data_IF_829213764544
#
_entry.id   IF_829213764544
#
_cell.length_a   1.000
_cell.length_b   1.000
_cell.length_c   1.000
_cell.angle_alpha   90.00
_cell.angle_beta   90.00
_cell.angle_gamma   90.00
#
_symmetry.space_group_name_H-M   'P 1'
#
loop_
_entity.id
_entity.type
_entity.pdbx_description
1 polymer ?
#
# COMPACT_ATOMS: atom_id res chain seq x y z
N UNK A 1 -38.42 81.12 34.31
CA UNK A 1 -36.85 81.08 33.57
C UNK A 1 -37.47 79.31 34.11
N UNK A 2 -36.66 78.53 32.84
CA UNK A 2 -36.13 77.02 32.58
C UNK A 2 -37.12 76.15 33.13
N UNK A 3 -38.09 75.38 32.22
CA UNK A 3 -38.29 73.95 32.60
C UNK A 3 -37.79 73.04 31.55
N UNK A 4 -37.01 71.82 31.46
CA UNK A 4 -36.71 70.77 30.73
C UNK A 4 -37.33 70.49 30.13
N UNK A 5 -36.53 70.15 28.62
CA UNK A 5 -37.34 69.45 27.35
C UNK A 5 -37.28 67.98 27.45
N UNK A 6 -38.34 67.41 27.50
CA UNK A 6 -38.57 66.18 27.48
C UNK A 6 -37.58 65.35 26.19
N UNK A 7 -37.18 63.94 26.51
CA UNK A 7 -36.18 62.96 25.96
C UNK A 7 -37.38 62.41 24.88
N UNK A 8 -37.34 62.34 23.62
CA UNK A 8 -38.06 61.71 22.18
C UNK A 8 -36.83 60.42 22.94
N UNK A 9 -37.46 59.20 22.65
CA UNK A 9 -37.04 57.90 22.34
C UNK A 9 -37.32 57.97 20.94
N UNK A 10 -35.94 57.31 20.34
CA UNK A 10 -35.37 56.96 19.14
C UNK A 10 -35.29 55.26 19.59
N UNK A 11 -35.53 54.66 18.23
CA UNK A 11 -36.27 52.77 18.49
C UNK A 11 -34.56 52.32 18.55
N UNK A 12 -34.58 51.26 19.47
CA UNK A 12 -33.26 50.00 19.67
C UNK A 12 -33.40 49.62 18.22
N UNK A 13 -32.49 49.86 17.48
CA UNK A 13 -31.76 48.71 16.55
C UNK A 13 -31.72 46.80 17.25
N UNK A 14 -32.02 46.55 17.44
CA UNK A 14 -32.00 44.88 17.81
C UNK A 14 -31.31 43.89 16.86
N UNK A 15 -29.76 44.56 17.04
CA UNK A 15 -28.73 43.92 16.09
C UNK A 15 -28.54 42.30 16.92
N UNK A 16 -29.27 41.48 15.58
CA UNK A 16 -29.53 40.14 16.05
C UNK A 16 -27.89 39.45 16.71
N UNK A 17 -27.71 38.59 17.65
CA UNK A 17 -26.96 37.68 17.46
C UNK A 17 -26.36 37.52 16.52
N UNK A 18 -24.99 37.37 15.87
CA UNK A 18 -24.58 36.18 14.92
C UNK A 18 -24.60 34.75 15.47
N UNK A 19 -25.30 34.31 14.29
CA UNK A 19 -25.30 32.60 14.35
C UNK A 19 -24.13 32.03 14.64
N UNK A 20 -23.67 31.31 15.46
CA UNK A 20 -22.58 30.38 15.42
C UNK A 20 -22.14 29.60 14.22
N UNK A 21 -20.98 30.01 13.74
CA UNK A 21 -20.27 29.15 12.42
C UNK A 21 -19.36 27.87 12.99
N UNK A 22 -19.32 27.18 12.00
CA UNK A 22 -19.06 25.66 12.59
C UNK A 22 -17.41 25.93 12.40
N UNK A 23 -16.50 26.49 13.61
CA UNK A 23 -15.16 26.45 13.82
C UNK A 23 -14.65 26.82 14.92
N UNK A 24 -16.05 26.37 16.22
CA UNK A 24 -14.62 26.69 17.37
C UNK A 24 -14.38 25.15 17.85
N UNK A 25 -13.04 24.87 18.20
CA UNK A 25 -12.62 23.54 18.68
C UNK A 25 -12.67 23.39 19.71
N UNK A 26 -13.26 22.30 20.60
CA UNK A 26 -13.15 22.02 21.88
C UNK A 26 -12.57 22.03 22.37
N UNK A 27 -12.67 22.55 24.02
CA UNK A 27 -11.92 23.19 24.90
C UNK A 27 -11.61 21.66 25.35
N UNK A 28 -10.10 21.43 25.09
CA UNK A 28 -9.35 19.92 26.13
C UNK A 28 -8.46 20.47 27.22
N UNK A 29 -8.87 19.29 27.72
CA UNK A 29 -7.69 19.08 29.14
C UNK A 29 -6.19 19.47 28.90
N UNK A 30 -6.15 20.77 29.87
CA UNK A 30 -4.87 21.24 30.18
C UNK A 30 -3.32 20.65 29.92
N UNK A 31 -2.69 21.71 29.65
CA UNK A 31 -1.37 21.25 29.03
C UNK A 31 -0.44 20.37 28.30
N UNK A 32 -0.92 21.31 26.54
CA UNK A 32 0.33 20.63 25.99
C UNK A 32 0.42 22.55 25.42
N UNK A 33 2.14 22.89 24.93
CA UNK A 33 2.61 23.88 24.23
C UNK A 33 1.99 23.60 23.11
N UNK A 34 1.36 25.61 22.89
CA UNK A 34 1.63 25.99 21.44
C UNK A 34 2.02 25.60 20.46
N UNK A 35 2.68 24.90 20.20
CA UNK A 35 4.04 24.99 19.47
C UNK A 35 3.32 23.45 19.11
N UNK A 36 3.67 22.37 19.76
CA UNK A 36 2.97 20.92 19.56
C UNK A 36 2.34 20.58 18.26
N UNK A 37 0.90 20.78 18.76
CA UNK A 37 -0.14 21.41 17.60
C UNK A 37 -0.11 21.56 16.33
N UNK A 38 0.35 22.80 16.16
CA UNK A 38 1.30 23.75 14.87
C UNK A 38 2.34 22.32 13.92
N UNK A 39 2.76 21.83 14.90
CA UNK A 39 4.09 21.23 13.47
C UNK A 39 3.07 19.61 13.47
N UNK A 40 2.24 18.84 14.41
CA UNK A 40 1.24 17.99 14.36
C UNK A 40 0.21 18.07 12.63
N UNK A 41 -0.35 19.28 12.92
CA UNK A 41 -1.21 19.92 11.88
C UNK A 41 -0.61 19.76 10.49
N UNK A 42 0.61 20.85 10.64
CA UNK A 42 1.30 20.97 9.33
C UNK A 42 1.73 19.67 8.85
N UNK A 43 2.22 19.08 9.66
CA UNK A 43 2.97 17.35 8.96
C UNK A 43 1.97 16.82 8.41
N UNK A 44 0.72 16.78 8.98
CA UNK A 44 -0.40 15.47 8.74
C UNK A 44 -0.79 16.44 7.43
N UNK A 45 -1.28 17.61 7.37
CA UNK A 45 -1.81 18.19 5.94
C UNK A 45 -0.76 18.13 5.06
N UNK A 46 0.49 18.19 4.72
CA UNK A 46 1.26 17.83 3.65
C UNK A 46 1.75 16.37 3.77
N UNK A 47 1.31 15.69 4.42
CA UNK A 47 1.41 14.01 4.25
C UNK A 47 -0.27 13.79 3.46
N UNK A 48 -1.56 14.20 3.75
CA UNK A 48 -2.56 14.18 3.12
C UNK A 48 -2.24 14.78 1.71
N UNK A 49 -1.55 15.84 1.43
CA UNK A 49 -1.65 16.21 0.04
C UNK A 49 -0.74 15.47 -0.70
N UNK A 50 0.29 14.30 0.20
CA UNK A 50 1.12 13.53 -0.96
C UNK A 50 0.62 12.12 -1.31
N UNK A 51 -0.97 11.92 -0.80
CA UNK A 51 -1.86 11.05 -0.85
C UNK A 51 -2.05 10.58 -2.56
N UNK A 52 -1.84 8.99 -3.16
CA UNK A 52 -2.35 8.81 -4.33
C UNK A 52 -3.57 9.01 -4.65
N UNK A 53 -3.88 9.41 -5.52
CA UNK A 53 -5.77 9.94 -5.83
C UNK A 53 -5.22 9.09 -7.34
N UNK A 54 -5.81 8.11 -7.07
CA UNK A 54 -6.81 7.32 -8.68
C UNK A 54 -7.91 8.32 -8.94
N UNK A 55 -7.43 9.02 -10.22
CA UNK A 55 -8.39 9.50 -10.48
C UNK A 55 -8.91 8.85 -12.01
N UNK A 56 -9.45 8.02 -11.75
CA UNK A 56 -9.49 6.48 -13.44
C UNK A 56 -11.00 7.25 -13.60
N UNK A 57 -11.19 7.74 -14.87
CA UNK A 57 -12.66 8.31 -15.26
C UNK A 57 -13.18 7.48 -15.82
N UNK A 58 -12.46 6.31 -16.31
CA UNK A 58 -12.77 5.20 -17.46
C UNK A 58 -12.62 4.13 -16.60
N UNK A 59 -13.88 3.51 -16.27
CA UNK A 59 -14.47 2.22 -15.54
C UNK A 59 -14.37 1.29 -16.80
N UNK A 60 -14.66 1.36 -17.63
CA UNK A 60 -14.81 0.58 -19.03
C UNK A 60 -14.38 1.05 -20.77
N UNK A 61 -13.74 0.13 -21.36
CA UNK A 61 -12.94 0.86 -22.76
C UNK A 61 -13.64 -0.46 -23.36
N UNK A 62 -14.09 0.54 -24.37
CA UNK A 62 -14.62 -0.44 -25.80
C UNK A 62 -14.17 -0.46 -26.99
N UNK A 63 -13.30 -1.46 -27.51
CA UNK A 63 -12.78 -1.51 -28.37
C UNK A 63 -13.08 -2.65 -29.81
N UNK A 64 -12.87 -1.81 -30.61
CA UNK A 64 -13.42 -2.85 -31.92
C UNK A 64 -12.17 -4.05 -31.79
N UNK A 65 -12.61 -5.01 -32.89
CA UNK A 65 -11.61 -6.26 -32.77
C UNK A 65 -10.97 -5.50 -34.07
N UNK A 66 -9.43 -5.98 -33.69
CA UNK A 66 -8.33 -5.61 -34.98
C UNK A 66 -7.86 -4.18 -34.62
N UNK A 67 -8.82 -3.13 -33.45
CA UNK A 67 -8.51 -1.97 -33.40
C UNK A 67 -7.03 -2.10 -32.38
N UNK A 68 -6.99 -0.59 -31.62
CA UNK A 68 -6.09 -1.00 -31.17
C UNK A 68 -6.60 0.44 -29.35
N UNK A 69 -6.36 -1.03 -28.71
CA UNK A 69 -7.22 -0.44 -27.13
C UNK A 69 -5.98 0.61 -26.39
N UNK A 70 -6.27 1.32 -25.74
CA UNK A 70 -5.70 2.46 -24.92
C UNK A 70 -6.46 2.20 -23.10
N UNK A 71 -5.96 1.54 -22.50
CA UNK A 71 -6.22 1.73 -21.06
C UNK A 71 -5.04 2.77 -19.81
N UNK A 72 -5.97 4.11 -19.96
CA UNK A 72 -5.61 4.57 -19.11
C UNK A 72 -5.37 4.54 -17.45
N UNK A 73 -4.11 4.94 -16.70
CA UNK A 73 -4.56 4.32 -15.36
C UNK A 73 -3.78 5.65 -15.08
N UNK A 74 -4.41 7.32 -14.38
CA UNK A 74 -4.18 8.48 -13.89
C UNK A 74 -3.57 7.83 -12.59
N UNK A 75 -2.49 8.06 -11.92
CA UNK A 75 -1.85 7.92 -10.68
C UNK A 75 -1.08 9.17 -10.36
N UNK A 76 -1.06 10.16 -9.44
CA UNK A 76 -0.63 11.07 -9.02
C UNK A 76 0.70 10.69 -8.06
N UNK A 77 1.52 11.44 -7.96
CA UNK A 77 2.57 11.49 -6.68
C UNK A 77 3.57 10.20 -6.96
N UNK A 78 3.52 9.47 -8.05
CA UNK A 78 4.39 8.42 -8.35
C UNK A 78 6.02 8.55 -8.11
N UNK A 79 6.63 9.45 -8.37
CA UNK A 79 7.57 9.93 -8.54
C UNK A 79 8.28 8.82 -9.62
N UNK A 80 9.52 8.30 -8.94
CA UNK A 80 10.02 7.66 -10.14
C UNK A 80 9.94 5.84 -10.00
N UNK A 81 8.67 6.00 -9.48
CA UNK A 81 8.24 4.19 -9.61
C UNK A 81 7.32 4.03 -10.34
N UNK A 82 6.89 3.05 -11.37
CA UNK A 82 5.60 2.87 -11.95
C UNK A 82 4.69 2.23 -10.93
N UNK A 83 3.78 2.02 -11.99
CA UNK A 83 2.60 1.32 -12.00
C UNK A 83 2.99 -0.14 -13.03
N UNK A 84 2.04 -1.05 -11.55
CA UNK A 84 2.40 -2.64 -12.48
C UNK A 84 0.83 -3.22 -13.39
N UNK A 85 0.70 -2.99 -14.82
CA UNK A 85 -0.30 -3.65 -15.40
C UNK A 85 -0.46 -5.07 -14.98
N UNK A 86 -1.53 -6.05 -14.64
CA UNK A 86 -2.01 -7.04 -14.18
C UNK A 86 -3.27 -7.25 -14.79
N UNK A 87 -3.45 -8.29 -15.62
CA UNK A 87 -4.27 -9.44 -16.35
C UNK A 87 -5.44 -10.05 -14.71
N UNK A 88 -6.40 -9.73 -14.90
CA UNK A 88 -7.45 -10.41 -14.04
C UNK A 88 -7.51 -12.19 -13.52
N UNK A 89 -7.94 -12.22 -14.99
CA UNK A 89 -8.64 -13.84 -15.16
C UNK A 89 -7.04 -14.57 -15.12
N UNK A 90 -6.31 -14.85 -14.29
CA UNK A 90 -5.28 -15.13 -14.29
C UNK A 90 -4.22 -14.78 -13.94
N UNK A 91 -4.65 -13.39 -12.70
CA UNK A 91 -3.00 -12.75 -12.11
C UNK A 91 -1.76 -12.15 -13.18
N UNK A 92 -1.95 -12.68 -14.45
CA UNK A 92 -0.32 -13.09 -15.33
C UNK A 92 -0.22 -11.35 -14.92
N UNK A 93 0.53 -10.56 -14.54
CA UNK A 93 1.91 -9.50 -14.89
C UNK A 93 1.95 -9.01 -16.33
N UNK A 94 1.54 -7.98 -16.78
CA UNK A 94 1.79 -7.48 -18.18
C UNK A 94 3.20 -6.70 -17.88
N UNK A 95 3.27 -5.52 -17.28
CA UNK A 95 4.35 -5.02 -17.03
C UNK A 95 4.38 -4.32 -16.00
N UNK A 96 5.84 -3.71 -15.41
CA UNK A 96 5.77 -3.23 -14.33
C UNK A 96 6.85 -2.22 -14.37
N UNK A 97 6.21 -1.13 -14.24
CA UNK A 97 6.59 -0.15 -14.90
C UNK A 97 6.65 0.09 -16.58
N UNK A 98 7.97 0.83 -17.12
CA UNK A 98 7.80 0.08 -18.71
C UNK A 98 8.14 -0.66 -19.17
N UNK A 99 8.67 -2.02 -18.03
CA UNK A 99 9.00 -2.88 -18.19
C UNK A 99 8.21 -4.03 -18.61
N UNK A 100 7.89 -5.03 -19.57
CA UNK A 100 7.23 -6.05 -20.30
C UNK A 100 7.76 -7.25 -19.90
N UNK A 101 6.36 -7.95 -19.14
CA UNK A 101 6.69 -9.45 -18.55
C UNK A 101 6.23 -10.77 -19.30
N UNK A 102 4.77 -10.07 -20.37
CA UNK A 102 4.17 -10.61 -21.26
C UNK A 102 4.87 -11.08 -22.50
N UNK A 103 5.05 -11.90 -23.42
CA UNK A 103 5.65 -12.42 -24.46
C UNK A 103 4.90 -12.12 -25.84
N UNK A 104 3.65 -11.36 -25.28
CA UNK A 104 2.72 -11.24 -26.56
C UNK A 104 2.89 -9.35 -26.64
N UNK A 105 4.05 -9.60 -27.93
CA UNK A 105 4.19 -7.93 -29.00
C UNK A 105 3.07 -6.99 -28.71
N UNK A 106 1.74 -7.40 -28.70
CA UNK A 106 0.76 -6.41 -28.93
C UNK A 106 0.44 -5.55 -27.88
N UNK A 107 1.49 -5.85 -26.47
CA UNK A 107 0.87 -5.04 -25.44
C UNK A 107 2.21 -4.39 -25.29
N UNK A 108 1.77 -3.08 -25.25
CA UNK A 108 3.13 -1.98 -25.18
C UNK A 108 2.84 -0.86 -23.92
N UNK A 109 3.33 -0.29 -23.03
CA UNK A 109 2.84 0.66 -22.01
C UNK A 109 3.48 1.89 -22.61
N UNK A 110 2.75 2.76 -22.29
CA UNK A 110 2.98 4.61 -22.53
C UNK A 110 2.65 5.05 -21.80
N UNK A 111 3.94 6.07 -21.62
CA UNK A 111 4.23 7.06 -20.72
C UNK A 111 4.96 7.82 -20.74
N UNK A 112 4.63 9.37 -21.06
CA UNK A 112 5.99 10.50 -21.20
C UNK A 112 6.22 10.74 -19.74
N UNK A 113 7.07 11.17 -20.20
CA UNK A 113 8.01 11.93 -18.44
C UNK A 113 7.52 13.03 -17.67
N UNK A 114 7.30 12.89 -16.83
CA UNK A 114 6.41 14.01 -16.06
C UNK A 114 4.84 13.57 -15.99
N UNK A 115 4.26 12.59 -16.73
CA UNK A 115 2.82 12.17 -16.87
C UNK A 115 2.08 11.87 -15.89
N UNK A 116 0.99 11.95 -15.51
CA UNK A 116 0.38 10.92 -13.87
C UNK A 116 -0.08 9.69 -14.72
N UNK A 117 -0.03 9.52 -16.02
CA UNK A 117 -0.94 8.52 -17.20
C UNK A 117 -0.41 7.87 -17.52
N UNK A 118 -0.34 6.07 -16.87
CA UNK A 118 0.39 4.96 -17.19
C UNK A 118 -1.05 4.57 -18.15
N UNK A 119 -0.54 4.26 -19.62
CA UNK A 119 -1.26 3.60 -20.52
C UNK A 119 -0.74 2.40 -21.08
N UNK A 120 -1.87 1.26 -20.78
CA UNK A 120 -1.22 0.50 -21.46
C UNK A 120 -2.55 -0.02 -22.80
N UNK A 121 -1.72 -0.13 -24.31
CA UNK A 121 -1.41 -0.29 -24.87
C UNK A 121 -1.91 -1.78 -25.75
N UNK A 122 -2.93 -2.18 -26.33
CA UNK A 122 -3.24 -3.70 -27.03
C UNK A 122 -3.62 -3.24 -28.45
N UNK A 123 -2.81 -3.81 -28.75
CA UNK A 123 -2.78 -4.07 -30.53
C UNK A 123 -3.62 -5.27 -31.06
N UNK A 124 -3.96 -4.89 -32.03
CA UNK A 124 -4.67 -6.17 -33.06
C UNK A 124 -5.67 -6.71 -32.08
N UNK A 125 -6.91 -5.89 -31.15
CA UNK A 125 -7.50 -6.28 -29.86
C UNK A 125 -8.26 -7.67 -30.09
N UNK A 126 -7.95 -8.67 -29.70
CA UNK A 126 -8.79 -9.80 -29.80
C UNK A 126 -10.02 -10.46 -29.02
N UNK A 127 -11.39 -10.73 -29.34
CA UNK A 127 -12.05 -11.41 -28.59
C UNK A 127 -11.30 -11.90 -27.37
N UNK A 128 -10.31 -12.71 -27.32
CA UNK A 128 -9.66 -13.01 -25.81
C UNK A 128 -9.17 -12.29 -25.34
N UNK A 129 -9.29 -11.12 -25.52
CA UNK A 129 -8.33 -9.99 -24.77
C UNK A 129 -9.35 -9.15 -23.59
N UNK A 130 -11.15 -9.91 -24.16
CA UNK A 130 -11.82 -8.84 -23.41
C UNK A 130 -11.49 -9.38 -21.38
N UNK A 131 -11.50 -8.46 -20.55
CA UNK A 131 -11.76 -8.96 -19.32
C UNK A 131 -11.33 -7.84 -18.74
N UNK A 132 -10.96 -8.02 -17.30
CA UNK A 132 -10.41 -7.12 -16.33
C UNK A 132 -8.97 -6.81 -15.81
N UNK A 133 -8.65 -5.76 -16.86
CA UNK A 133 -7.13 -5.50 -16.22
C UNK A 133 -6.96 -4.22 -15.24
N UNK A 134 -5.79 -4.14 -14.01
CA UNK A 134 -5.63 -3.82 -13.09
C UNK A 134 -4.49 -3.05 -12.82
N UNK A 135 -4.46 -1.80 -12.74
CA UNK A 135 -3.29 -1.09 -12.68
C UNK A 135 -2.93 -0.94 -11.31
N UNK A 136 -1.89 -1.44 -10.95
CA UNK A 136 -1.66 -1.79 -9.28
C UNK A 136 -0.80 -0.97 -8.93
N UNK A 137 -0.72 -0.44 -7.97
CA UNK A 137 0.87 0.05 -7.11
C UNK A 137 0.84 0.41 -5.52
N UNK A 138 1.93 -0.03 -4.84
CA UNK A 138 2.09 0.09 -3.12
C UNK A 138 2.72 1.67 -2.65
N UNK A 139 2.07 1.72 -1.83
CA UNK A 139 2.69 2.97 -1.15
C UNK A 139 2.85 2.65 0.12
N UNK A 140 4.42 2.21 0.76
CA UNK A 140 4.74 2.11 1.88
C UNK A 140 4.78 3.48 3.01
N UNK A 141 4.27 2.95 4.00
CA UNK A 141 4.21 4.36 5.58
C UNK A 141 5.17 3.25 6.27
N UNK A 142 6.16 4.20 6.72
CA UNK A 142 6.88 4.65 8.73
C UNK A 142 5.88 5.53 9.00
N UNK A 143 5.16 4.96 10.32
CA UNK A 143 4.52 5.91 11.38
C UNK A 143 3.57 6.73 10.43
N UNK A 144 2.50 6.87 9.89
CA UNK A 144 1.82 7.45 8.80
C UNK A 144 2.46 7.98 7.62
N UNK A 145 3.86 8.32 7.58
CA UNK A 145 4.36 9.04 6.64
C UNK A 145 4.76 7.95 4.92
N UNK A 146 4.23 8.89 4.49
CA UNK A 146 4.81 8.08 2.98
C UNK A 146 6.36 7.70 2.65
N UNK A 147 6.74 6.82 2.41
CA UNK A 147 8.30 6.08 2.51
C UNK A 147 8.88 5.65 1.21
N UNK A 148 8.35 5.82 0.19
CA UNK A 148 8.51 5.28 -1.34
C UNK A 148 9.72 5.71 -1.69
N UNK A 149 9.82 7.10 -1.68
CA UNK A 149 11.23 7.86 -2.00
C UNK A 149 12.18 8.05 -1.40
N UNK A 150 12.24 7.77 -0.21
CA UNK A 150 13.38 8.03 1.27
C UNK A 150 14.49 7.24 0.45
N UNK A 151 15.27 7.12 -0.46
CA UNK A 151 16.35 6.63 -0.65
C UNK A 151 17.51 6.91 -0.08
N UNK A 152 17.46 8.56 0.56
CA UNK A 152 18.54 9.15 1.09
C UNK A 152 18.52 8.69 2.52
N UNK A 153 17.15 7.94 2.86
CA UNK A 153 17.18 7.06 4.42
C UNK A 153 17.72 5.87 4.48
N UNK A 154 18.33 5.05 3.01
CA UNK A 154 18.35 3.96 3.04
C UNK A 154 17.45 2.89 2.56
N UNK A 155 16.42 3.48 2.25
CA UNK A 155 15.49 2.79 2.19
C UNK A 155 14.84 2.71 0.60
N UNK A 156 14.83 1.10 0.06
CA UNK A 156 14.18 0.94 -1.18
C UNK A 156 13.37 0.14 -1.09
N UNK A 157 12.49 -0.11 -2.34
CA UNK A 157 11.12 -1.02 -2.48
C UNK A 157 11.46 -1.34 -3.88
N UNK A 158 11.08 -2.75 -4.26
CA UNK A 158 10.89 -3.55 -5.63
C UNK A 158 9.20 -4.14 -5.42
N UNK A 159 8.95 -4.01 -6.59
CA UNK A 159 7.53 -4.94 -7.01
C UNK A 159 8.64 -6.14 -7.69
N UNK A 160 7.90 -7.01 -7.18
CA UNK A 160 8.09 -8.94 -8.25
C UNK A 160 6.82 -8.87 -8.30
N UNK A 161 7.01 -9.65 -9.62
CA UNK A 161 5.93 -10.38 -10.17
C UNK A 161 5.71 -11.97 -9.89
N UNK A 162 4.86 -12.49 -9.84
CA UNK A 162 4.60 -13.51 -9.60
C UNK A 162 3.09 -14.14 -9.42
N UNK A 163 2.64 -15.14 -8.73
CA UNK A 163 0.63 -15.50 -8.74
C UNK A 163 0.47 -14.17 -7.74
N UNK A 164 0.86 -13.66 -6.65
CA UNK A 164 0.72 -12.40 -6.28
C UNK A 164 1.83 -11.40 -6.38
N UNK A 165 1.53 -10.32 -7.03
CA UNK A 165 2.27 -8.85 -6.80
C UNK A 165 2.65 -9.02 -5.67
N UNK A 166 4.03 -9.01 -5.62
CA UNK A 166 4.63 -8.83 -4.12
C UNK A 166 5.59 -7.44 -4.29
N UNK A 167 4.82 -6.54 -3.23
CA UNK A 167 6.15 -5.03 -2.60
C UNK A 167 6.98 -5.67 -1.45
N UNK A 168 8.09 -5.14 -1.71
CA UNK A 168 9.14 -5.70 -0.67
C UNK A 168 10.03 -4.35 -0.40
N UNK A 169 9.94 -4.16 0.69
CA UNK A 169 10.57 -2.53 1.40
C UNK A 169 11.84 -3.07 1.70
N UNK A 170 13.64 -2.90 1.65
CA UNK A 170 14.33 -2.99 2.12
C UNK A 170 14.69 -1.34 3.00
N UNK A 171 15.62 -1.78 3.64
CA UNK A 171 16.23 -1.31 4.73
C UNK A 171 17.77 -0.80 4.73
N UNK A 172 18.75 -0.42 4.31
CA UNK A 172 20.19 -0.96 3.87
C UNK A 172 21.35 -0.14 5.07
N UNK A 173 20.60 0.32 6.03
CA UNK A 173 21.43 1.03 6.68
C UNK A 173 20.24 0.74 8.38
N UNK A 174 19.89 0.04 8.81
CA UNK A 174 19.11 -0.21 9.95
C UNK A 174 19.74 0.85 11.17
N UNK A 175 18.98 1.48 11.69
CA UNK A 175 19.17 2.15 12.97
C UNK A 175 17.85 2.24 14.01
N UNK A 176 18.33 2.25 15.26
CA UNK A 176 17.09 2.90 16.10
C UNK A 176 15.58 3.03 15.79
N UNK A 177 16.45 4.63 14.83
CA UNK A 177 15.08 5.45 14.81
C UNK A 177 14.46 4.64 13.13
N UNK A 178 14.63 3.99 12.65
CA UNK A 178 13.32 2.96 11.79
C UNK A 178 12.64 2.03 12.54
N UNK A 179 12.59 2.01 13.63
CA UNK A 179 11.36 1.00 14.22
C UNK A 179 10.65 1.75 14.32
N UNK A 180 9.29 1.04 13.66
CA UNK A 180 7.86 1.75 14.15
C UNK A 180 6.80 1.11 13.10
N UNK A 181 5.69 1.37 13.29
CA UNK A 181 4.79 0.12 12.36
C UNK A 181 5.51 1.03 10.94
N UNK A 182 5.46 -0.28 9.84
CA UNK A 182 5.72 -0.26 8.10
C UNK A 182 4.26 -0.34 7.92
N UNK A 183 3.22 0.53 6.69
CA UNK A 183 2.76 -0.48 6.42
C UNK A 183 2.37 -0.63 4.96
N UNK A 184 1.54 -1.35 4.25
CA UNK A 184 1.49 -1.68 3.00
C UNK A 184 0.18 -1.06 2.64
N UNK A 185 0.01 0.10 1.23
CA UNK A 185 -1.36 0.25 0.97
C UNK A 185 -1.41 0.36 -0.58
N UNK A 186 -2.44 -0.66 -0.78
CA UNK A 186 -2.97 -0.74 -2.37
C UNK A 186 -4.39 -0.35 -2.92
N UNK A 187 -4.30 0.54 -3.93
CA UNK A 187 -5.85 0.89 -4.07
C UNK A 187 -6.73 -0.50 -3.69
N UNK A 188 -7.99 0.15 -3.32
CA UNK A 188 -8.60 -0.89 -3.32
C UNK A 188 -9.10 -2.34 -2.30
N UNK A 189 -7.73 -1.69 -1.70
CA UNK A 189 -7.58 -3.14 -0.56
C UNK A 189 -7.11 -2.53 1.12
N UNK A 190 -7.65 -3.18 1.82
CA UNK A 190 -7.07 -3.33 3.24
C UNK A 190 -5.77 -3.08 3.55
N UNK A 191 -5.60 -1.63 3.82
CA UNK A 191 -3.89 -1.74 4.20
C UNK A 191 -3.50 -3.08 5.42
N UNK A 192 -2.57 -3.71 5.28
CA UNK A 192 -1.28 -4.44 5.79
C UNK A 192 -0.27 -3.60 6.46
N UNK A 193 0.04 -3.84 7.33
CA UNK A 193 0.55 -3.73 8.91
C UNK A 193 1.83 -4.68 9.49
N UNK A 194 2.61 -3.77 9.66
CA UNK A 194 4.07 -4.41 11.08
C UNK A 194 4.47 -3.40 11.70
N UNK A 195 5.06 -3.93 12.72
CA UNK A 195 5.63 -3.17 13.39
C UNK A 195 7.19 -4.05 13.60
N UNK A 196 7.88 -3.20 13.22
CA UNK A 196 9.53 -3.61 13.12
C UNK A 196 10.26 -2.91 14.54
N UNK A 197 10.99 -3.61 14.93
CA UNK A 197 11.79 -3.29 15.96
C UNK A 197 13.11 -3.19 15.29
N UNK A 198 14.21 -2.35 15.76
CA UNK A 198 15.96 -2.25 15.44
C UNK A 198 16.19 -1.95 16.84
N UNK A 199 17.15 -2.69 17.07
CA UNK A 199 18.02 -2.68 18.19
C UNK A 199 19.56 -2.91 18.21
N UNK A 200 20.42 -2.30 18.47
CA UNK A 200 22.14 -1.89 18.35
C UNK A 200 22.75 -3.59 19.00
N UNK A 201 22.61 -4.76 18.90
CA UNK A 201 22.77 -5.75 19.24
C UNK A 201 23.30 -6.26 20.71
N UNK A 202 23.28 -5.82 21.50
CA UNK A 202 23.35 -5.84 22.64
C UNK A 202 22.02 -5.96 23.58
N UNK A 203 20.67 -5.88 22.93
CA UNK A 203 19.59 -5.95 23.71
C UNK A 203 18.95 -7.37 23.31
N UNK A 204 18.88 -8.24 24.42
CA UNK A 204 18.54 -9.33 24.49
C UNK A 204 16.84 -9.75 24.09
N UNK A 205 15.81 -8.49 23.56
CA UNK A 205 14.57 -8.64 22.89
C UNK A 205 14.35 -9.19 21.65
N UNK A 206 15.54 -8.77 20.73
CA UNK A 206 15.91 -9.23 19.15
C UNK A 206 15.49 -10.57 19.43
N UNK A 207 16.65 -11.52 20.42
CA UNK A 207 16.16 -12.52 20.34
C UNK A 207 15.07 -13.78 20.68
N UNK A 208 14.22 -13.01 21.63
CA UNK A 208 13.33 -13.61 21.79
C UNK A 208 11.98 -13.21 21.46
N UNK A 209 11.76 -12.47 19.83
CA UNK A 209 11.00 -12.07 19.09
C UNK A 209 10.74 -13.28 17.85
N UNK A 210 12.25 -13.19 17.72
CA UNK A 210 12.70 -14.14 16.33
C UNK A 210 12.12 -15.58 16.85
N UNK A 211 11.69 -16.07 17.72
CA UNK A 211 11.71 -17.37 18.33
C UNK A 211 10.30 -17.67 18.09
N UNK A 212 9.51 -17.46 18.07
CA UNK A 212 8.14 -17.48 18.22
C UNK A 212 7.76 -17.48 16.75
N UNK A 213 8.43 -17.33 15.47
CA UNK A 213 8.40 -17.46 14.03
C UNK A 213 8.70 -18.97 13.39
N UNK A 214 9.68 -19.84 14.14
CA UNK A 214 10.51 -20.96 13.51
C UNK A 214 9.72 -22.30 13.97
N UNK A 215 8.39 -21.98 15.24
CA UNK A 215 8.31 -23.06 15.78
C UNK A 215 6.94 -23.78 15.07
N UNK A 216 6.28 -22.58 14.23
CA UNK A 216 5.12 -23.31 13.43
C UNK A 216 5.49 -23.55 12.09
N UNK A 217 6.75 -23.75 11.71
CA UNK A 217 7.32 -24.28 10.40
C UNK A 217 7.58 -25.89 10.74
N UNK A 218 7.73 -26.36 12.01
CA UNK A 218 8.33 -27.41 12.18
C UNK A 218 7.39 -28.42 12.50
N UNK A 219 5.96 -28.28 12.95
CA UNK A 219 4.92 -29.06 13.66
C UNK A 219 4.54 -29.67 12.34
N UNK A 220 4.35 -29.92 11.04
CA UNK A 220 4.36 -30.58 9.90
C UNK A 220 5.01 -31.46 9.32
N UNK A 221 6.35 -31.47 9.91
CA UNK A 221 7.37 -32.64 9.21
C UNK A 221 7.28 -33.22 10.60
N UNK A 222 6.98 -33.53 11.37
CA UNK A 222 7.40 -34.57 12.36
C UNK A 222 5.54 -35.50 12.55
N UNK A 223 4.69 -35.18 11.92
CA UNK A 223 3.70 -36.15 11.80
C UNK A 223 4.16 -36.89 10.83
N UNK A 224 4.71 -36.88 9.82
CA UNK A 224 5.09 -37.72 8.19
C UNK A 224 6.16 -38.71 8.56
N UNK A 225 6.65 -38.78 9.90
CA UNK A 225 7.67 -40.00 10.26
C UNK A 225 7.75 -40.97 11.42
N UNK A 226 6.57 -40.98 11.79
CA UNK A 226 6.05 -42.02 12.92
C UNK A 226 5.16 -43.43 12.77
N UNK A 227 4.48 -43.46 11.29
CA UNK A 227 4.11 -44.34 10.38
C UNK A 227 4.69 -45.34 10.16
N UNK A 228 6.18 -45.97 10.07
CA UNK A 228 6.54 -46.35 8.64
C UNK A 228 7.41 -47.79 9.48
N UNK A 229 7.52 -47.98 10.73
CA UNK A 229 8.19 -48.86 11.42
C UNK A 229 7.06 -49.97 12.14
N UNK A 230 5.77 -50.37 11.37
CA UNK A 230 5.16 -51.42 12.41
C UNK A 230 4.82 -52.51 10.56
N UNK A 231 5.79 -52.79 9.87
CA UNK A 231 5.37 -54.51 9.60
C UNK A 231 6.38 -55.01 8.65
N UNK A 232 7.52 -55.88 9.20
CA UNK A 232 7.79 -56.34 9.00
C UNK A 232 8.08 -57.98 9.06
N UNK A 233 7.22 -59.02 8.60
CA UNK A 233 7.13 -60.41 8.84
C UNK A 233 8.65 -61.21 8.95
N UNK A 234 8.76 -61.79 9.69
CA UNK A 234 10.22 -62.69 9.34
C UNK A 234 9.78 -64.06 8.97
N UNK A 235 10.30 -64.90 7.94
CA UNK A 235 9.57 -65.75 7.28
C UNK A 235 11.13 -66.41 6.04
N UNK A 236 11.93 -67.12 6.89
CA UNK A 236 12.26 -68.71 6.53
C UNK A 236 12.87 -68.84 5.48
N UNK A 237 14.49 -68.93 5.81
CA UNK A 237 15.54 -70.02 5.02
C UNK A 237 15.13 -71.60 4.27
N UNK A 238 14.49 -71.46 2.69
CA UNK A 238 14.97 -72.54 2.18
C UNK A 238 15.76 -73.01 1.34
N UNK A 239 16.41 -74.31 1.10
CA UNK A 239 17.59 -74.64 0.21
C UNK A 239 16.69 -74.89 -0.96
N UNK A 240 17.63 -74.72 -2.20
CA UNK A 240 17.17 -75.50 -3.54
C UNK A 240 18.05 -75.74 -5.04
N UNK A 241 18.96 -76.10 -5.61
CA UNK A 241 19.44 -76.17 -6.70
C UNK A 241 18.59 -76.16 -7.92
N UNK A 242 19.28 -75.98 -8.75
CA UNK A 242 19.51 -76.10 -10.55
C UNK A 242 18.42 -76.52 -10.84
N UNK A 243 18.67 -75.96 -12.66
CA UNK A 243 19.45 -76.12 -13.59
C UNK A 243 19.63 -75.14 -13.94
#
# INVERSE_FOLDING_TARGET
>A
MTGQPKRRRVPREVVAAPEAGPDEPPLGPGDVEEGAWRELWYGSLEALRREPVLNTTQEAVLAQLGAVAFLHCPVRHLGERGVSWVRRRDWHIISSGVLLYTNDERFQVLHSEGSDDWILQIKYVQKRDNGTYECQYVFWYHNARMINYDAARGVSVVTSPGPRTQSALAIHSAAPHHSGNYSCRAPNTEPAHIFVYVSEGSDKMAATLSRNGADECSALSRALLTLALMSAPRGVLERGRAW
#
